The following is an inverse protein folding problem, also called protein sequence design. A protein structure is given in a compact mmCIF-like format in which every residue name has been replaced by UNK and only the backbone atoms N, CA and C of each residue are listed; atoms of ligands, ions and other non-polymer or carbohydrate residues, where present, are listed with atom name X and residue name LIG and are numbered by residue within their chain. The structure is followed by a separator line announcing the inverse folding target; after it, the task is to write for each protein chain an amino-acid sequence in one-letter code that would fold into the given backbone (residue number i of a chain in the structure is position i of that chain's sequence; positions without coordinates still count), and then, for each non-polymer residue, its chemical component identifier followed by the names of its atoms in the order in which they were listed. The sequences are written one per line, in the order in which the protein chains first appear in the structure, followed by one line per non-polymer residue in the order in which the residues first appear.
data_IF_288331616333
#
_entry.id   IF_288331616333
#
_cell.length_a   1.000
_cell.length_b   1.000
_cell.length_c   1.000
_cell.angle_alpha   90.00
_cell.angle_beta   90.00
_cell.angle_gamma   90.00
#
_symmetry.space_group_name_H-M   'P 1'
#
loop_
_entity.id
_entity.type
_entity.pdbx_description
1 polymer ?
#
# COMPACT_ATOMS: atom_id res chain seq x y z
N UNK A 1 16.64 -1.49 25.43
CA UNK A 1 16.34 -2.34 24.52
C UNK A 1 15.29 -1.86 23.94
N UNK A 2 15.13 -1.89 22.42
CA UNK A 2 14.00 -2.32 21.97
C UNK A 2 12.71 -2.97 22.23
N UNK A 3 11.38 -2.79 22.12
CA UNK A 3 10.43 -3.56 22.59
C UNK A 3 10.11 -4.16 21.06
N UNK A 4 10.10 -5.60 21.32
CA UNK A 4 9.65 -6.75 20.24
C UNK A 4 8.04 -6.57 20.55
N UNK A 5 7.57 -6.77 19.12
CA UNK A 5 5.97 -6.54 18.84
C UNK A 5 5.69 -7.25 18.29
N UNK A 6 6.26 -8.05 17.39
CA UNK A 6 5.74 -9.30 16.60
C UNK A 6 6.85 -9.83 15.95
N UNK A 7 6.90 -10.75 15.47
CA UNK A 7 7.53 -11.86 14.33
C UNK A 7 6.73 -12.40 13.08
N UNK A 8 7.38 -12.33 11.97
CA UNK A 8 6.81 -13.01 11.17
C UNK A 8 7.61 -14.60 11.11
N UNK A 9 7.10 -15.41 10.36
CA UNK A 9 7.94 -16.87 10.43
C UNK A 9 9.06 -16.95 10.81
N UNK A 10 9.15 -16.49 12.22
CA UNK A 10 9.77 -16.83 13.37
C UNK A 10 11.56 -16.11 12.60
N UNK A 11 11.37 -15.35 11.49
CA UNK A 11 12.64 -14.97 11.33
C UNK A 11 13.00 -13.15 11.54
N UNK A 12 11.61 -12.47 10.78
CA UNK A 12 10.97 -11.23 10.24
C UNK A 12 10.87 -10.66 12.09
N UNK A 13 11.35 -9.94 12.40
CA UNK A 13 11.21 -8.87 13.44
C UNK A 13 10.44 -7.87 12.94
N UNK A 14 9.65 -7.76 14.12
CA UNK A 14 8.91 -6.06 14.16
C UNK A 14 9.22 -5.50 15.29
N UNK A 15 9.48 -3.84 15.44
CA UNK A 15 10.14 -3.77 16.94
C UNK A 15 8.88 -2.41 16.97
N UNK A 16 8.95 -2.18 18.51
CA UNK A 16 8.31 -0.83 18.51
C UNK A 16 8.80 0.20 17.78
N UNK A 17 10.03 0.42 17.47
CA UNK A 17 10.95 1.32 16.57
C UNK A 17 10.17 1.54 14.96
N UNK A 18 10.16 -0.11 14.47
CA UNK A 18 9.45 0.19 13.68
C UNK A 18 8.44 0.89 13.10
N UNK A 19 7.23 0.20 14.06
CA UNK A 19 5.91 1.22 14.19
C UNK A 19 5.84 2.79 14.34
N UNK A 20 6.96 3.25 15.46
CA UNK A 20 7.60 4.54 15.22
C UNK A 20 7.78 5.04 13.96
N UNK A 21 8.63 4.71 13.13
CA UNK A 21 9.20 4.90 12.24
C UNK A 21 7.85 5.19 11.13
N UNK A 22 6.98 4.13 10.81
CA UNK A 22 5.69 3.68 10.10
C UNK A 22 4.95 4.73 10.28
N UNK A 23 5.04 5.71 11.82
CA UNK A 23 3.60 6.59 12.13
C UNK A 23 4.62 7.75 11.75
N UNK A 24 5.78 7.84 11.70
CA UNK A 24 6.31 8.82 11.93
C UNK A 24 6.25 9.64 10.07
N UNK A 25 6.11 8.60 9.03
CA UNK A 25 6.44 8.61 7.87
C UNK A 25 4.84 8.77 7.41
N UNK A 26 3.93 9.28 8.17
CA UNK A 26 2.03 9.68 8.07
C UNK A 26 2.29 10.99 8.93
N UNK A 27 1.46 12.10 7.84
CA UNK A 27 1.87 14.20 8.13
C UNK A 27 0.80 13.66 9.69
N UNK A 28 -0.14 13.16 9.87
CA UNK A 28 -1.47 13.55 10.53
C UNK A 28 -1.44 11.97 11.98
N UNK A 29 -0.20 11.45 12.30
CA UNK A 29 -0.73 10.56 13.04
C UNK A 29 -0.03 11.49 15.04
N UNK A 30 -0.07 10.96 16.05
CA UNK A 30 0.50 11.78 17.02
C UNK A 30 1.71 10.52 17.16
N UNK A 31 2.89 10.96 17.52
CA UNK A 31 4.09 10.34 17.67
C UNK A 31 4.39 10.23 19.46
N UNK A 32 4.29 10.95 20.35
CA UNK A 32 4.31 11.39 21.60
C UNK A 32 3.77 10.54 22.58
N UNK A 33 2.57 10.06 22.26
CA UNK A 33 1.54 8.72 22.72
C UNK A 33 0.63 8.28 21.64
N UNK A 34 1.05 7.09 20.74
CA UNK A 34 0.37 6.87 19.56
C UNK A 34 -0.78 6.35 20.16
N UNK A 35 -1.98 6.56 19.82
CA UNK A 35 -3.18 5.21 20.08
C UNK A 35 -2.65 3.91 19.64
N UNK A 36 -3.48 3.06 20.46
CA UNK A 36 -3.40 1.57 20.00
C UNK A 36 -4.16 1.40 18.89
N UNK A 37 -4.60 2.19 18.31
CA UNK A 37 -4.93 1.99 17.24
C UNK A 37 -4.31 2.34 16.30
N UNK A 38 -3.86 3.63 16.06
CA UNK A 38 -2.32 3.64 15.07
C UNK A 38 -1.64 2.87 15.29
N UNK A 39 -0.99 2.22 16.37
CA UNK A 39 -0.09 1.48 16.33
C UNK A 39 -0.29 -0.22 15.88
N UNK A 40 -1.87 -0.71 16.07
CA UNK A 40 -1.99 -1.87 15.55
C UNK A 40 -2.21 -1.52 14.04
N UNK A 41 -2.85 -0.56 13.39
CA UNK A 41 -2.85 -0.46 11.85
C UNK A 41 -1.35 -0.17 11.33
N UNK A 42 -0.55 0.38 11.98
CA UNK A 42 0.81 -0.24 11.62
C UNK A 42 1.68 -1.25 11.73
N UNK A 43 1.17 -1.46 13.00
CA UNK A 43 1.47 -3.14 12.90
C UNK A 43 1.13 -3.89 12.05
N UNK A 44 -0.16 -3.89 11.78
CA UNK A 44 -0.76 -5.08 10.68
C UNK A 44 -0.17 -4.14 8.73
N UNK A 45 0.39 -3.10 9.26
CA UNK A 45 0.81 -2.85 7.79
C UNK A 45 2.17 -3.33 7.45
N UNK A 46 3.08 -3.54 8.43
CA UNK A 46 4.35 -3.66 8.16
C UNK A 46 4.35 -5.71 8.51
N UNK A 47 3.50 -5.85 8.54
CA UNK A 47 3.68 -7.71 8.78
C UNK A 47 2.74 -8.16 7.60
N UNK A 48 2.26 -7.18 6.69
CA UNK A 48 1.46 -7.21 5.28
C UNK A 48 3.16 -6.86 4.50
N UNK A 49 3.45 -5.90 4.59
CA UNK A 49 5.05 -5.67 3.99
C UNK A 49 6.32 -6.38 4.11
N UNK A 50 5.87 -7.49 5.27
CA UNK A 50 7.37 -8.32 5.11
C UNK A 50 6.81 -9.88 4.59
N UNK A 51 5.26 -9.93 4.38
CA UNK A 51 4.43 -11.04 3.96
C UNK A 51 4.61 -11.15 2.34
N UNK A 52 4.41 -9.42 1.69
CA UNK A 52 4.94 -9.54 0.30
C UNK A 52 6.58 -9.60 0.06
N UNK A 53 7.35 -8.83 0.88
CA UNK A 53 8.76 -8.88 0.48
C UNK A 53 9.13 -10.50 0.43
N UNK A 54 8.89 -11.40 1.68
CA UNK A 54 9.47 -12.46 1.58
C UNK A 54 8.94 -13.58 0.09
N UNK A 55 7.74 -13.06 -0.45
CA UNK A 55 6.93 -13.81 -1.70
C UNK A 55 7.81 -12.98 -2.83
N UNK A 56 8.19 -11.40 -2.74
CA UNK A 56 8.96 -10.96 -3.49
C UNK A 56 10.36 -11.40 -3.87
N UNK A 57 10.94 -12.15 -3.06
CA UNK A 57 12.28 -12.73 -3.03
C UNK A 57 12.55 -14.15 -3.44
N UNK A 58 11.09 -14.80 -3.67
CA UNK A 58 11.33 -16.12 -4.63
C UNK A 58 11.06 -16.03 -6.11
N UNK A 59 11.28 -14.84 -6.32
CA UNK A 59 11.25 -14.31 -7.54
C UNK A 59 12.54 -13.66 -8.09
N UNK A 60 13.36 -14.25 -9.55
CA UNK A 60 14.27 -13.13 -9.57
C UNK A 60 14.61 -11.86 -9.82
N UNK A 61 14.92 -11.21 -9.35
CA UNK A 61 15.19 -9.30 -9.12
C UNK A 61 14.19 -8.82 -9.63
N UNK A 62 12.84 -8.48 -9.09
CA UNK A 62 12.22 -7.33 -8.94
C UNK A 62 13.46 -6.49 -7.88
N UNK A 63 14.25 -5.81 -8.57
CA UNK A 63 15.18 -4.35 -7.42
C UNK A 63 14.27 -2.99 -7.81
N UNK A 64 14.39 -2.62 -7.19
CA UNK A 64 14.06 -1.15 -7.06
C UNK A 64 15.22 -0.18 -7.50
N UNK A 65 14.99 0.38 -8.63
CA UNK A 65 16.02 1.36 -9.63
C UNK A 65 15.77 2.47 -8.58
N UNK A 66 17.40 3.10 -8.43
CA UNK A 66 17.63 4.67 -7.65
C UNK A 66 16.75 5.48 -8.03
N UNK A 67 16.20 5.66 -9.40
CA UNK A 67 15.50 6.74 -10.04
C UNK A 67 13.77 6.58 -9.46
N UNK A 68 13.77 5.30 -8.94
CA UNK A 68 12.16 5.24 -8.44
C UNK A 68 12.28 5.37 -7.29
N UNK A 69 12.93 4.65 -6.22
CA UNK A 69 13.20 5.03 -5.16
C UNK A 69 13.29 7.00 -4.54
N UNK A 70 14.20 7.51 -5.68
CA UNK A 70 13.86 8.85 -5.45
C UNK A 70 12.75 9.68 -5.78
N UNK A 71 12.32 8.89 -6.65
CA UNK A 71 10.65 9.47 -6.69
C UNK A 71 9.79 9.11 -6.08
N UNK A 72 9.53 7.98 -5.37
CA UNK A 72 9.13 7.85 -4.62
C UNK A 72 9.27 8.29 -2.99
N UNK A 73 10.39 8.87 -2.63
CA UNK A 73 11.00 9.91 -1.69
C UNK A 73 9.95 10.99 -1.96
N UNK A 74 10.70 11.57 -3.29
CA UNK A 74 10.33 12.94 -3.25
C UNK A 74 8.54 12.95 -3.10
N UNK A 75 7.57 11.76 -3.23
CA UNK A 75 6.22 11.89 -3.59
C UNK A 75 5.69 11.85 -2.13
N UNK A 76 6.52 11.01 -1.20
CA UNK A 76 6.77 11.02 0.34
C UNK A 76 6.50 12.34 0.85
N UNK A 77 7.87 13.05 0.52
CA UNK A 77 7.85 14.46 1.25
C UNK A 77 6.47 15.27 0.54
N UNK A 78 5.82 15.17 -0.25
CA UNK A 78 4.69 16.13 -1.24
C UNK A 78 3.84 15.63 -0.23
N UNK A 79 3.53 14.70 0.61
CA UNK A 79 2.24 14.32 1.77
C UNK A 79 1.99 15.01 3.07
N UNK A 80 3.40 16.05 3.34
CA UNK A 80 3.43 16.77 4.54
C UNK A 80 3.64 18.14 4.32
N UNK A 81 3.45 19.05 4.85
CA UNK A 81 2.92 20.36 4.31
C UNK A 81 4.70 21.03 4.36
N UNK A 82 5.46 20.30 4.57
CA UNK A 82 6.90 20.89 4.26
C UNK A 82 7.37 19.61 4.39
N UNK A 83 8.55 19.63 3.90
CA UNK A 83 10.07 19.20 4.24
C UNK A 83 10.36 18.90 5.92
N UNK A 84 10.53 19.83 6.21
CA UNK A 84 10.63 20.40 7.24
C UNK A 84 9.87 19.66 8.40
N UNK A 85 8.63 19.78 8.08
CA UNK A 85 7.60 19.04 8.76
C UNK A 85 7.94 17.23 9.07
N UNK A 86 8.50 16.61 7.72
CA UNK A 86 8.90 15.44 7.69
C UNK A 86 10.15 14.83 8.53
N UNK A 87 11.11 15.98 8.64
CA UNK A 87 12.57 16.24 9.09
C UNK A 87 11.92 16.03 10.41
N UNK A 88 11.27 17.06 11.12
CA UNK A 88 11.10 17.14 12.62
C UNK A 88 10.21 15.65 13.21
N UNK A 89 9.34 15.23 12.10
CA UNK A 89 9.16 13.72 12.95
C UNK A 89 9.91 12.64 12.51
N UNK A 90 10.87 12.39 11.46
CA UNK A 90 11.69 11.68 11.40
C UNK A 90 12.80 11.60 12.86
N UNK A 91 13.46 13.10 13.53
CA UNK A 91 14.31 12.83 14.66
C UNK A 91 13.58 12.61 15.78
N UNK A 92 12.37 13.10 16.03
CA UNK A 92 11.49 12.46 16.81
C UNK A 92 11.89 11.03 17.16
N UNK A 93 11.56 10.34 15.80
CA UNK A 93 11.84 8.39 16.39
C UNK A 93 12.98 8.64 16.02
N UNK A 94 13.99 9.08 15.30
CA UNK A 94 15.15 8.76 15.54
C UNK A 94 15.43 7.85 14.28
N UNK A 95 14.36 8.34 13.31
CA UNK A 95 14.44 7.70 11.63
C UNK A 95 15.34 8.72 10.92
N UNK A 96 16.32 7.83 10.34
CA UNK A 96 17.72 8.47 9.58
C UNK A 96 17.53 9.14 8.25
N UNK A 97 18.08 9.28 7.26
CA UNK A 97 17.89 9.98 5.95
C UNK A 97 18.15 8.17 5.14
N UNK A 98 19.26 7.91 5.44
CA UNK A 98 19.66 6.76 5.29
C UNK A 98 18.58 5.10 5.53
N UNK A 99 18.04 5.64 6.91
CA UNK A 99 16.75 4.15 7.05
C UNK A 99 16.01 4.29 6.37
N UNK A 100 15.42 5.81 6.00
CA UNK A 100 14.18 6.44 5.32
C UNK A 100 14.07 6.01 3.85
N UNK A 101 15.61 6.06 2.91
CA UNK A 101 15.72 5.62 1.94
C UNK A 101 15.80 4.11 1.55
N UNK A 102 16.33 3.53 3.11
CA UNK A 102 15.59 2.09 2.85
C UNK A 102 14.54 1.44 2.82
N UNK A 103 13.72 2.14 4.07
CA UNK A 103 12.11 1.82 3.79
C UNK A 103 11.81 2.28 2.82
N UNK A 104 11.88 3.34 2.09
CA UNK A 104 11.17 4.00 0.85
C UNK A 104 12.00 3.04 -0.51
N UNK A 105 12.96 2.53 -0.55
CA UNK A 105 13.37 1.13 -1.56
C UNK A 105 12.42 -0.36 -1.50
N UNK A 106 12.49 -0.82 -0.13
CA UNK A 106 11.46 -1.75 0.15
C UNK A 106 9.86 -1.50 -0.04
N UNK A 107 9.82 -0.48 -0.38
CA UNK A 107 8.35 0.07 -0.37
C UNK A 107 8.42 -0.09 -2.37
N UNK A 108 9.42 0.64 -2.72
CA UNK A 108 9.32 0.29 -4.14
C UNK A 108 9.38 -1.05 -5.19
N UNK A 109 10.34 -2.07 -4.02
CA UNK A 109 10.17 -3.04 -4.40
C UNK A 109 8.96 -4.27 -4.86
N UNK A 110 8.05 -3.99 -3.31
CA UNK A 110 6.77 -4.30 -2.93
C UNK A 110 5.80 -3.65 -3.86
N UNK A 111 5.69 -2.58 -4.54
CA UNK A 111 4.94 -2.16 -5.65
C UNK A 111 4.89 -2.56 -6.62
N UNK A 112 6.65 -2.72 -7.28
CA UNK A 112 6.94 -3.60 -8.33
C UNK A 112 6.75 -4.76 -8.40
N UNK A 113 7.02 -5.77 -7.72
CA UNK A 113 6.23 -7.06 -7.39
C UNK A 113 4.40 -7.26 -7.48
N UNK A 114 4.13 -6.48 -6.46
CA UNK A 114 2.90 -6.45 -6.92
C UNK A 114 2.10 -5.99 -8.24
N UNK A 115 2.89 -4.39 -8.45
CA UNK A 115 2.59 -4.52 -10.28
C UNK A 115 2.89 -5.71 -11.23
N UNK A 116 3.69 -6.32 -11.26
CA UNK A 116 4.06 -7.59 -11.74
C UNK A 116 3.12 -8.37 -12.05
N UNK A 117 2.76 -8.56 -10.54
CA UNK A 117 2.38 -10.30 -10.21
C UNK A 117 0.42 -9.83 -10.90
N UNK A 118 0.01 -8.85 -9.96
CA UNK A 118 -1.22 -8.18 -10.77
C UNK A 118 -1.55 -7.69 -12.08
N UNK A 119 -1.13 -6.53 -12.04
CA UNK A 119 -1.18 -5.98 -13.43
C UNK A 119 -0.75 -6.22 -14.43
N UNK A 120 0.47 -6.76 -14.73
CA UNK A 120 0.61 -7.41 -16.00
C UNK A 120 -0.47 -8.23 -16.76
N UNK A 121 -1.08 -9.21 -16.03
CA UNK A 121 -1.90 -10.01 -16.47
C UNK A 121 -3.18 -9.71 -16.30
N UNK A 122 -3.63 -8.73 -16.13
CA UNK A 122 -5.34 -8.17 -15.74
C UNK A 122 -5.90 -8.14 -17.09
N UNK A 123 -7.00 -8.90 -17.40
CA UNK A 123 -7.78 -8.72 -18.52
C UNK A 123 -9.30 -8.43 -18.28
N UNK A 124 -9.44 -7.56 -19.10
CA UNK A 124 -10.92 -6.52 -18.93
C UNK A 124 -11.43 -7.00 -20.17
N UNK A 125 -13.01 -7.82 -19.91
CA UNK A 125 -13.20 -8.95 -21.15
C UNK A 125 -14.41 -7.28 -21.60
N UNK A 126 -14.69 -7.27 -23.11
CA UNK A 126 -15.80 -6.45 -23.29
C UNK A 126 -17.25 -6.73 -22.82
N UNK A 127 -17.59 -7.71 -22.45
CA UNK A 127 -18.51 -7.96 -21.74
C UNK A 127 -18.46 -7.28 -19.90
N UNK A 128 -17.34 -7.42 -19.46
CA UNK A 128 -17.54 -6.79 -17.74
C UNK A 128 -17.58 -5.65 -17.91
N UNK A 129 -17.15 -4.73 -19.83
CA UNK A 129 -17.24 -3.57 -19.78
C UNK A 129 -18.65 -3.18 -20.02
N UNK A 130 -19.80 -3.97 -20.90
CA UNK A 130 -20.98 -3.54 -20.83
C UNK A 130 -22.14 -4.03 -19.58
N UNK A 131 -21.65 -4.90 -19.22
CA UNK A 131 -22.32 -5.31 -17.63
C UNK A 131 -22.26 -4.10 -16.91
N UNK A 132 -20.55 -3.44 -16.54
CA UNK A 132 -20.46 -2.31 -15.86
C UNK A 132 -20.95 -1.29 -15.97
N UNK A 133 -20.83 -0.52 -17.05
CA UNK A 133 -21.48 0.34 -17.87
C UNK A 133 -23.42 0.16 -17.61
N UNK A 134 -23.74 -1.16 -17.70
CA UNK A 134 -25.33 -0.81 -17.44
C UNK A 134 -25.56 -1.27 -16.10
N UNK A 135 -25.18 -1.64 -15.31
CA UNK A 135 -25.15 -1.92 -13.98
C UNK A 135 -24.40 -1.05 -12.93
N UNK A 136 -23.72 -0.24 -13.27
CA UNK A 136 -23.32 0.53 -12.22
C UNK A 136 -23.01 1.82 -13.14
N UNK A 137 -22.31 2.41 -14.20
CA UNK A 137 -21.87 3.39 -14.39
C UNK A 137 -23.55 4.34 -15.03
N UNK A 138 -24.43 3.76 -15.64
CA UNK A 138 -25.16 4.37 -16.11
C UNK A 138 -26.20 4.92 -14.70
N UNK A 139 -26.69 4.05 -14.11
CA UNK A 139 -27.43 4.49 -12.94
C UNK A 139 -26.71 5.53 -12.17
N UNK A 140 -25.23 5.14 -11.52
CA UNK A 140 -24.15 6.31 -10.82
C UNK A 140 -24.90 7.48 -11.84
N UNK A 141 -24.29 7.51 -12.36
CA UNK A 141 -24.33 8.94 -13.75
C UNK A 141 -25.51 9.55 -13.81
N UNK A 142 -26.94 9.25 -13.57
CA UNK A 142 -28.17 9.72 -13.87
C UNK A 142 -28.48 10.39 -12.22
N UNK A 143 -27.33 9.62 -11.08
CA UNK A 143 -27.64 9.94 -9.94
C UNK A 143 -27.15 11.31 -9.86
N UNK A 144 -25.93 11.09 -10.13
CA UNK A 144 -25.08 12.29 -9.61
C UNK A 144 -25.23 13.62 -11.00
N UNK A 145 -25.68 13.61 -12.41
CA UNK A 145 -26.16 14.29 -13.27
C UNK A 145 -27.44 14.42 -13.38
N UNK A 146 -28.59 14.45 -12.98
CA UNK A 146 -29.64 14.52 -13.54
C UNK A 146 -29.91 15.68 -14.75
N UNK A 147 -31.05 14.67 -15.74
CA UNK A 147 -31.28 15.54 -16.83
C UNK A 147 -30.46 15.38 -18.08
N UNK A 148 -28.75 15.31 -17.40
CA UNK A 148 -27.55 15.43 -18.56
C UNK A 148 -27.95 13.88 -18.96
N UNK A 149 -27.44 14.24 -21.11
CA UNK A 149 -27.23 12.61 -21.68
C UNK A 149 -26.36 11.93 -20.73
N UNK A 150 -26.50 10.54 -21.01
CA UNK A 150 -25.52 9.47 -20.12
C UNK A 150 -24.28 9.14 -21.08
N UNK A 151 -23.17 9.98 -21.07
CA UNK A 151 -21.79 9.26 -22.48
C UNK A 151 -22.60 7.80 -22.75
N UNK A 152 -22.17 7.25 -24.09
CA UNK A 152 -22.39 6.20 -24.83
C UNK A 152 -21.40 4.98 -24.11
N UNK A 153 -21.75 3.76 -24.02
CA UNK A 153 -20.49 2.70 -24.35
C UNK A 153 -19.71 2.65 -24.43
N UNK A 154 -19.43 3.34 -25.72
CA UNK A 154 -17.94 3.59 -26.47
C UNK A 154 -17.22 4.87 -25.38
N UNK A 155 -17.70 6.17 -25.61
CA UNK A 155 -17.68 6.95 -24.97
C UNK A 155 -16.64 6.87 -23.20
N UNK A 156 -17.82 6.54 -22.54
CA UNK A 156 -17.54 5.58 -21.27
C UNK A 156 -16.51 4.26 -21.40
N UNK A 157 -16.17 3.80 -21.91
CA UNK A 157 -15.03 2.46 -22.06
C UNK A 157 -13.99 2.61 -21.40
N UNK A 158 -13.15 3.61 -22.27
CA UNK A 158 -11.78 3.94 -21.54
C UNK A 158 -11.56 4.64 -19.95
N UNK A 159 -12.42 4.98 -19.32
CA UNK A 159 -12.69 5.11 -17.74
C UNK A 159 -13.00 3.35 -17.19
N UNK A 160 -14.36 3.06 -17.81
CA UNK A 160 -14.83 1.54 -17.27
C UNK A 160 -13.41 0.18 -17.00
N UNK A 161 -13.07 0.72 -18.80
CA UNK A 161 -11.74 -0.38 -18.44
C UNK A 161 -10.49 0.20 -17.47
N UNK A 162 -10.22 1.77 -17.02
CA UNK A 162 -9.48 1.76 -16.02
C UNK A 162 -10.13 1.49 -14.56
N UNK A 163 -11.52 1.41 -14.42
CA UNK A 163 -12.03 1.24 -13.08
C UNK A 163 -11.74 -0.18 -12.97
N UNK A 164 -12.27 -0.78 -13.84
CA UNK A 164 -12.67 -2.82 -13.79
C UNK A 164 -11.19 -3.14 -13.73
N UNK A 165 -9.74 -2.49 -14.43
CA UNK A 165 -8.73 -2.96 -13.92
C UNK A 165 -8.37 -3.14 -13.03
N UNK A 166 -8.34 -1.42 -12.21
CA UNK A 166 -8.05 -1.41 -10.77
C UNK A 166 -8.67 -1.80 -9.62
N UNK A 167 -9.76 -2.32 -9.77
CA UNK A 167 -11.04 -3.02 -8.93
C UNK A 167 -10.29 -4.68 -9.00
N UNK A 168 -9.84 -5.32 -10.42
CA UNK A 168 -9.53 -6.43 -9.95
C UNK A 168 -7.99 -6.72 -9.70
N UNK A 169 -7.35 -5.33 -9.33
CA UNK A 169 -5.74 -5.57 -9.21
C UNK A 169 -5.95 -5.60 -7.72
N UNK A 170 -7.14 -4.63 -7.07
CA UNK A 170 -7.09 -4.86 -5.82
C UNK A 170 -7.77 -5.89 -5.21
N UNK A 171 -8.93 -6.63 -5.73
CA UNK A 171 -9.05 -7.91 -5.57
C UNK A 171 -8.50 -9.03 -5.43
N UNK A 172 -7.27 -9.25 -6.21
CA UNK A 172 -6.52 -10.07 -5.94
C UNK A 172 -5.05 -10.00 -5.41
N UNK A 173 -4.96 -8.55 -5.01
CA UNK A 173 -3.80 -8.36 -3.87
C UNK A 173 -4.54 -8.41 -2.58
N UNK A 174 -5.69 -8.26 -2.28
CA UNK A 174 -6.31 -8.98 -1.33
C UNK A 174 -6.76 -10.29 -0.93
N UNK A 175 -6.75 -10.96 -1.46
CA UNK A 175 -7.18 -12.19 -1.96
C UNK A 175 -5.61 -13.04 -1.29
N UNK A 176 -4.53 -12.29 -2.27
CA UNK A 176 -3.13 -12.90 -2.24
C UNK A 176 -2.63 -12.50 -0.37
N UNK A 177 -3.05 -11.59 -0.04
CA UNK A 177 -3.04 -11.11 1.53
C UNK A 177 -3.09 -11.85 2.49
N UNK A 178 -4.24 -12.46 1.83
CA UNK A 178 -5.28 -13.13 3.07
C UNK A 178 -4.54 -14.13 2.88
N UNK A 179 -4.06 -15.11 1.81
CA UNK A 179 -3.70 -16.27 1.93
C UNK A 179 -2.16 -16.32 2.36
N UNK A 180 -1.67 -15.55 2.21
CA UNK A 180 -0.10 -15.17 2.65
C UNK A 180 -0.48 -15.15 4.53
N UNK A 181 -1.12 -14.44 5.01
CA UNK A 181 -1.32 -14.28 6.34
C UNK A 181 -2.30 -15.79 7.01
N UNK A 182 -2.98 -16.45 6.17
CA UNK A 182 -3.33 -17.52 6.81
C UNK A 182 -1.83 -18.84 6.69
N UNK A 183 -1.35 -18.38 5.92
CA UNK A 183 0.30 -19.67 5.60
C UNK A 183 1.22 -19.38 6.91
N UNK A 184 1.34 -18.04 6.99
CA UNK A 184 2.26 -17.40 7.71
C UNK A 184 2.26 -17.55 9.53
N UNK A 185 3.30 -17.89 9.93
CA UNK A 185 3.42 -18.08 11.40
C UNK A 185 3.77 -16.51 12.03
N UNK A 186 2.31 -16.06 12.69
CA UNK A 186 2.62 -14.80 13.06
C UNK A 186 2.44 -14.55 14.42
N UNK A 187 3.53 -14.25 14.85
CA UNK A 187 3.51 -14.17 16.76
C UNK A 187 3.51 -13.02 17.18
N UNK A 188 2.22 -12.65 17.61
CA UNK A 188 2.54 -11.34 18.65
C UNK A 188 2.75 -11.44 19.92
N UNK A 189 4.11 -10.71 19.85
CA UNK A 189 5.18 -10.40 21.53
C UNK A 189 4.46 -10.08 22.65
N UNK A 190 3.98 -8.66 21.88
CA UNK A 190 3.16 -7.40 22.55
C UNK A 190 2.07 -6.73 22.34
N UNK A 191 1.03 -6.46 22.90
CA UNK A 191 0.14 -5.93 22.63
C UNK A 191 0.91 -4.34 22.43
N UNK A 192 -0.11 -3.58 21.30
CA UNK A 192 0.21 -2.38 21.53
C UNK A 192 -1.29 -1.66 22.28
#
# INVERSE_FOLDING_TARGET
MDKMMATVNGHELITYTDLLWQLALEPNTPLDNPRSEDLQRALNLLVDQRLIAEEAGKLPAITAKDEDVVKATNDLIKRFPSQQGLQERMQRVGLTPEQLREIVRQRVEIENYLTFRFRSFVVVSPKEISDYYRDTFVPRWRKASPGRIVPTLAEATPQIEKILTESKIESDTDAFLEDARARAEIVILSPV
#
